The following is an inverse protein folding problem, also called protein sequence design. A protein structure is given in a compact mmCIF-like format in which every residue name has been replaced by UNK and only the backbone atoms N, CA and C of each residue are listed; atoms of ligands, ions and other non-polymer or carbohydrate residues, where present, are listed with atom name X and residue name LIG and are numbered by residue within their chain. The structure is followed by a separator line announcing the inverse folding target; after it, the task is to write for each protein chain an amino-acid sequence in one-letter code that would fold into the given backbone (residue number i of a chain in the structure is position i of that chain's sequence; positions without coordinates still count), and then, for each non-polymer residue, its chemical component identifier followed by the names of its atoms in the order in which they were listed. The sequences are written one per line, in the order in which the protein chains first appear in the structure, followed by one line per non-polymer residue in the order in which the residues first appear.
data_IF_681040527654
#
_entry.id   IF_681040527654
#
_cell.length_a   1.000
_cell.length_b   1.000
_cell.length_c   1.000
_cell.angle_alpha   90.00
_cell.angle_beta   90.00
_cell.angle_gamma   90.00
#
_symmetry.space_group_name_H-M   'P 1'
#
loop_
_entity.id
_entity.type
_entity.pdbx_description
1 polymer ?
#
# COMPACT_ATOMS: atom_id res chain seq x y z
N UNK A 1 9.42 18.11 -9.82
CA UNK A 1 10.38 16.33 -10.21
C UNK A 1 9.76 15.85 -8.71
N UNK A 2 8.83 15.07 -9.11
CA UNK A 2 8.01 13.93 -7.93
C UNK A 2 8.90 12.81 -8.05
N UNK A 3 9.75 12.34 -7.03
CA UNK A 3 10.27 10.91 -7.32
C UNK A 3 9.29 10.00 -6.76
N UNK A 4 9.24 9.15 -8.44
CA UNK A 4 8.14 7.64 -8.50
C UNK A 4 8.74 7.07 -8.37
N UNK A 5 8.78 5.41 -8.02
CA UNK A 5 9.73 4.25 -7.76
C UNK A 5 8.50 2.94 -8.21
N UNK A 6 8.80 2.22 -8.88
CA UNK A 6 8.10 1.86 -9.65
C UNK A 6 8.89 -0.05 -9.20
N UNK A 7 8.22 -0.88 -8.30
CA UNK A 7 9.43 -2.37 -7.65
C UNK A 7 8.47 -3.22 -8.48
N UNK A 8 8.88 -4.00 -9.29
CA UNK A 8 8.32 -5.65 -9.75
C UNK A 8 9.13 -6.37 -9.16
N UNK A 9 8.64 -7.39 -8.76
CA UNK A 9 8.95 -9.04 -8.77
C UNK A 9 10.44 -8.65 -8.14
N UNK A 10 9.95 -8.02 -6.75
CA UNK A 10 11.74 -7.90 -6.52
C UNK A 10 11.59 -8.82 -4.68
N UNK A 11 12.75 -9.96 -4.58
CA UNK A 11 12.72 -10.28 -3.56
C UNK A 11 13.43 -9.85 -1.95
N UNK A 12 14.28 -9.03 -2.44
CA UNK A 12 14.85 -8.49 -1.30
C UNK A 12 14.01 -6.88 -1.40
N UNK A 13 13.00 -7.08 -1.79
CA UNK A 13 11.79 -5.61 -1.43
C UNK A 13 12.04 -5.21 -0.08
N UNK A 14 12.23 -6.03 0.87
CA UNK A 14 11.84 -5.14 2.66
C UNK A 14 13.04 -4.75 2.60
N UNK A 15 14.15 -5.65 2.72
CA UNK A 15 15.16 -4.69 2.95
C UNK A 15 15.72 -3.13 1.79
N UNK A 16 15.47 -3.31 0.64
CA UNK A 16 15.46 -2.55 0.14
C UNK A 16 14.63 -1.32 0.18
N UNK A 17 13.09 -1.30 0.51
CA UNK A 17 12.47 -0.03 1.39
C UNK A 17 13.06 0.28 2.48
N UNK A 18 13.99 -0.63 3.46
CA UNK A 18 14.14 -0.34 4.53
C UNK A 18 15.40 1.06 4.09
N UNK A 19 16.15 0.40 3.43
CA UNK A 19 17.04 1.27 2.86
C UNK A 19 17.21 2.83 2.23
N UNK A 20 15.74 2.65 1.47
CA UNK A 20 15.13 3.52 0.79
C UNK A 20 14.60 4.83 1.48
N UNK A 21 13.67 4.14 2.38
CA UNK A 21 13.81 5.53 3.56
C UNK A 21 14.07 5.75 4.37
N UNK A 22 15.54 5.53 4.45
CA UNK A 22 17.14 6.41 5.25
C UNK A 22 17.40 7.52 3.86
N UNK A 23 16.98 7.36 2.72
CA UNK A 23 17.89 7.70 1.83
C UNK A 23 16.93 8.85 0.63
N UNK A 24 15.04 8.41 0.57
CA UNK A 24 14.41 9.08 -0.63
C UNK A 24 13.25 9.71 0.25
N UNK A 25 14.07 10.51 0.93
CA UNK A 25 12.87 11.71 2.16
C UNK A 25 11.74 12.50 1.02
N UNK A 26 12.14 12.26 -0.02
CA UNK A 26 11.24 12.91 -1.04
C UNK A 26 10.21 12.08 -1.81
N UNK A 27 10.32 10.64 -1.41
CA UNK A 27 9.77 9.56 -2.45
C UNK A 27 8.07 9.71 -2.21
N UNK A 28 7.52 10.52 -3.11
CA UNK A 28 5.67 10.25 -3.35
C UNK A 28 5.18 9.38 -3.44
N UNK A 29 4.88 8.81 -4.71
CA UNK A 29 4.91 7.59 -5.22
C UNK A 29 5.61 6.39 -5.25
N UNK A 30 4.80 5.45 -4.79
CA UNK A 30 5.23 4.03 -4.44
C UNK A 30 4.63 2.87 -5.46
N UNK A 31 4.56 2.32 -6.21
CA UNK A 31 4.14 1.10 -6.91
C UNK A 31 5.02 -0.01 -6.92
N UNK A 32 3.99 -1.11 -6.10
CA UNK A 32 4.56 -2.31 -5.81
C UNK A 32 4.15 -3.41 -7.00
N UNK A 33 4.25 -4.27 -7.78
CA UNK A 33 3.81 -5.04 -8.71
C UNK A 33 4.19 -6.77 -8.57
N UNK A 34 3.95 -7.83 -8.44
CA UNK A 34 3.86 -8.52 -8.89
C UNK A 34 5.13 -9.59 -7.43
N UNK A 35 5.35 -8.86 -6.56
CA UNK A 35 6.18 -9.27 -5.31
C UNK A 35 5.70 -10.43 -4.50
N UNK A 36 5.89 -11.51 -5.47
CA UNK A 36 5.11 -12.44 -4.40
C UNK A 36 5.73 -13.37 -3.32
N UNK A 37 6.73 -12.64 -3.07
CA UNK A 37 7.55 -13.18 -1.74
C UNK A 37 7.34 -11.86 -0.97
N UNK A 38 7.00 -11.01 -1.08
CA UNK A 38 6.02 -9.47 0.04
C UNK A 38 5.31 -10.08 0.80
N UNK A 39 5.18 -10.01 2.18
CA UNK A 39 4.45 -10.62 3.44
C UNK A 39 3.55 -9.22 4.11
N UNK A 40 4.91 -8.40 3.82
CA UNK A 40 4.42 -7.40 5.04
C UNK A 40 5.30 -5.66 4.68
N UNK A 41 4.42 -5.16 4.42
CA UNK A 41 5.06 -3.56 4.43
C UNK A 41 5.18 -2.60 5.42
N UNK A 42 5.60 -1.86 6.66
CA UNK A 42 6.06 -1.01 7.21
C UNK A 42 6.90 -0.51 7.46
N UNK A 43 6.64 0.87 8.05
CA UNK A 43 7.69 1.59 8.80
C UNK A 43 8.15 2.74 7.44
N UNK A 44 6.99 3.08 6.98
CA UNK A 44 7.65 4.35 5.69
C UNK A 44 6.83 5.33 6.03
N UNK A 45 7.47 6.47 7.00
CA UNK A 45 7.22 7.63 7.45
C UNK A 45 6.96 9.33 6.20
N UNK A 46 8.03 8.41 5.29
CA UNK A 46 8.34 9.32 4.49
C UNK A 46 7.60 9.21 2.73
N UNK A 47 6.69 8.00 2.76
CA UNK A 47 5.71 8.25 1.79
C UNK A 47 4.67 8.46 1.93
N UNK A 48 4.26 10.14 1.27
CA UNK A 48 3.18 10.83 1.87
C UNK A 48 2.53 11.17 1.02
N UNK A 49 2.29 10.33 -0.95
CA UNK A 49 1.48 11.00 -1.51
C UNK A 49 0.39 9.64 -2.01
N UNK A 50 0.74 8.75 -2.57
CA UNK A 50 0.35 7.56 -2.77
C UNK A 50 1.19 5.88 -2.81
N UNK A 51 0.51 5.13 -2.57
CA UNK A 51 1.25 3.44 -2.58
C UNK A 51 0.18 2.41 -3.26
N UNK A 52 0.63 1.97 -4.36
CA UNK A 52 -0.57 0.99 -5.00
C UNK A 52 0.38 -0.12 -4.65
N UNK A 53 -0.16 -1.06 -4.92
CA UNK A 53 -0.08 -2.87 -4.59
C UNK A 53 -0.44 -3.28 -5.49
N UNK A 54 -0.02 -4.32 -6.30
CA UNK A 54 -0.98 -5.02 -6.91
C UNK A 54 -0.39 -6.04 -7.30
N UNK A 55 -1.22 -7.32 -7.96
CA UNK A 55 -0.50 -9.03 -7.85
C UNK A 55 0.57 -9.46 -6.84
N UNK A 56 0.71 -9.14 -5.38
CA UNK A 56 1.43 -9.31 -4.52
C UNK A 56 0.82 -9.75 -3.84
N UNK A 57 0.13 -11.69 -4.30
CA UNK A 57 -0.39 -12.79 -3.02
C UNK A 57 -0.42 -13.20 -1.62
N UNK A 58 1.29 -12.91 -1.44
CA UNK A 58 1.56 -13.09 -0.03
C UNK A 58 1.57 -11.74 0.85
N UNK A 59 0.95 -11.10 0.72
CA UNK A 59 0.74 -9.71 1.46
C UNK A 59 0.00 -10.10 2.40
N UNK A 60 0.03 -9.93 3.25
CA UNK A 60 -0.50 -10.02 5.00
C UNK A 60 -0.50 -8.94 5.91
N UNK A 61 0.53 -7.96 5.64
CA UNK A 61 -0.12 -6.90 6.54
C UNK A 61 0.78 -5.50 5.90
N UNK A 62 -0.22 -4.33 6.11
CA UNK A 62 0.68 -3.32 5.77
C UNK A 62 0.28 -2.23 7.12
N UNK A 63 1.17 -1.18 7.67
CA UNK A 63 1.03 -0.63 8.49
C UNK A 63 1.84 0.64 8.84
N UNK A 64 2.03 1.41 9.89
CA UNK A 64 3.35 2.45 10.28
C UNK A 64 3.49 3.46 8.97
N UNK A 65 2.02 3.72 8.55
CA UNK A 65 1.88 4.96 7.39
C UNK A 65 1.19 5.79 7.56
N UNK A 66 2.20 6.80 8.36
CA UNK A 66 1.34 7.76 8.85
C UNK A 66 1.08 9.57 8.28
N UNK A 67 2.39 9.28 7.14
CA UNK A 67 1.73 10.22 6.01
C UNK A 67 0.95 10.08 5.00
N UNK A 68 0.76 8.72 4.73
CA UNK A 68 0.03 7.79 3.21
C UNK A 68 -1.25 8.75 3.49
N UNK A 69 -1.79 9.60 1.80
CA UNK A 69 -2.78 9.91 1.40
C UNK A 69 -3.33 8.82 0.63
N UNK A 70 -2.95 8.26 -0.21
CA UNK A 70 -3.47 7.44 -1.26
C UNK A 70 -3.02 6.23 -1.16
N UNK A 71 -3.96 5.35 -0.34
CA UNK A 71 -3.60 3.48 -1.19
C UNK A 71 -4.68 2.94 -1.90
N UNK A 72 -3.85 2.34 -3.13
CA UNK A 72 -4.43 1.15 -4.09
C UNK A 72 -3.96 -0.19 -3.39
N UNK A 73 -5.25 -0.80 -3.13
CA UNK A 73 -4.63 -2.64 -3.55
C UNK A 73 -5.31 -3.24 -4.10
N UNK A 74 -4.82 -4.34 -5.25
CA UNK A 74 -5.27 -4.73 -6.28
C UNK A 74 -5.25 -6.48 -6.10
N UNK A 75 -5.97 -7.09 -6.46
CA UNK A 75 -5.57 -8.65 -6.70
C UNK A 75 -4.93 -9.45 -5.36
N UNK A 76 -5.77 -9.41 -4.28
CA UNK A 76 -5.20 -10.27 -2.72
C UNK A 76 -6.18 -10.40 -2.02
N UNK A 77 -6.25 -12.10 -1.59
CA UNK A 77 -6.82 -12.73 -0.71
C UNK A 77 -6.59 -12.86 0.94
N UNK A 78 -5.23 -12.50 0.78
CA UNK A 78 -4.51 -12.67 2.14
C UNK A 78 -3.98 -11.40 3.01
N UNK A 79 -4.25 -10.43 2.60
CA UNK A 79 -4.43 -8.96 3.38
C UNK A 79 -5.53 -9.06 4.50
N UNK A 80 -4.93 -9.29 5.85
CA UNK A 80 -5.44 -9.31 6.50
C UNK A 80 -5.59 -8.35 7.99
N UNK A 81 -4.63 -7.68 7.86
CA UNK A 81 -4.30 -6.08 8.61
C UNK A 81 -3.59 -4.93 8.02
N UNK A 82 -4.72 -4.26 7.91
CA UNK A 82 -4.26 -2.38 7.52
C UNK A 82 -4.52 -1.41 8.50
N UNK A 83 -3.38 -0.79 9.32
CA UNK A 83 -3.78 -0.26 10.45
C UNK A 83 -2.31 1.20 10.47
N UNK A 84 -2.61 2.28 11.31
CA UNK A 84 -1.63 3.19 11.24
C UNK A 84 -1.77 4.14 10.07
N UNK A 85 -3.04 4.90 9.35
CA UNK A 85 -2.74 5.24 8.24
C UNK A 85 -2.98 6.75 8.95
N UNK A 86 -2.80 7.72 9.59
CA UNK A 86 -3.32 8.88 10.47
C UNK A 86 -3.24 9.84 9.53
N UNK A 87 -3.04 10.02 8.34
CA UNK A 87 -3.33 10.83 7.07
C UNK A 87 -4.17 10.35 6.14
N UNK A 88 -4.63 9.26 5.69
CA UNK A 88 -5.20 8.70 4.78
C UNK A 88 -6.20 8.76 4.14
N UNK A 89 -6.62 9.65 2.93
CA UNK A 89 -7.90 10.01 2.36
C UNK A 89 -8.24 9.11 1.42
N UNK A 90 -7.67 8.67 0.95
CA UNK A 90 -8.81 7.35 -0.33
C UNK A 90 -7.95 6.11 0.19
N UNK A 91 -9.20 4.83 0.12
CA UNK A 91 -8.34 3.84 -0.42
C UNK A 91 -9.14 3.39 -1.63
N UNK A 92 -8.30 2.81 -2.34
CA UNK A 92 -8.90 2.05 -3.52
C UNK A 92 -8.91 0.28 -3.51
N UNK A 93 -10.08 -0.28 -3.27
CA UNK A 93 -9.62 -1.82 -3.71
C UNK A 93 -9.77 -2.78 -4.58
N UNK A 94 -9.42 -3.32 -5.08
CA UNK A 94 -9.82 -3.97 -6.06
C UNK A 94 -10.97 -5.11 -5.85
N UNK A 95 -11.72 -5.32 -7.02
CA UNK A 95 -13.08 -6.31 -7.00
C UNK A 95 -13.07 -7.64 -6.14
N UNK A 96 -11.66 -8.19 -5.92
CA UNK A 96 -11.23 -9.23 -5.16
C UNK A 96 -11.18 -9.27 -3.55
N UNK A 97 -11.21 -7.80 -2.91
CA UNK A 97 -10.76 -7.55 -1.76
C UNK A 97 -12.18 -6.85 -0.81
N UNK A 98 -13.54 -6.84 -1.54
CA UNK A 98 -14.40 -6.07 -0.78
C UNK A 98 -14.94 -6.97 0.35
N UNK A 99 -14.72 -8.39 0.54
CA UNK A 99 -15.22 -9.39 1.90
C UNK A 99 -14.10 -9.11 2.86
N UNK A 100 -12.60 -8.59 2.55
CA UNK A 100 -11.26 -8.58 3.58
C UNK A 100 -11.76 -6.82 3.88
N UNK A 101 -12.36 -6.01 3.28
CA UNK A 101 -12.38 -4.74 3.78
C UNK A 101 -12.68 -4.36 4.89
N UNK A 102 -14.32 -4.97 5.48
CA UNK A 102 -14.82 -4.71 6.44
C UNK A 102 -13.72 -5.09 7.86
N UNK A 103 -12.87 -6.11 7.37
CA UNK A 103 -11.78 -6.14 8.35
C UNK A 103 -11.00 -4.78 8.93
N UNK A 104 -10.75 -4.14 7.39
CA UNK A 104 -9.65 -3.11 7.81
C UNK A 104 -10.45 -1.72 8.50
N UNK A 105 -12.09 -1.96 7.75
CA UNK A 105 -12.44 -0.48 7.67
C UNK A 105 -12.77 -0.03 9.69
N UNK A 106 -12.46 -1.00 10.19
CA UNK A 106 -12.96 -0.80 12.06
C UNK A 106 -11.76 -0.24 12.31
N UNK A 107 -10.62 0.04 11.44
CA UNK A 107 -9.55 1.14 12.05
C UNK A 107 -9.17 2.42 11.22
N UNK A 108 -10.08 2.62 10.33
CA UNK A 108 -9.66 3.85 9.78
C UNK A 108 -11.19 4.57 9.70
N UNK A 109 -11.56 4.57 10.94
CA UNK A 109 -12.72 5.69 11.44
C UNK A 109 -12.88 6.95 10.94
N UNK A 110 -13.31 7.49 10.11
CA UNK A 110 -13.68 8.97 9.69
C UNK A 110 -12.80 9.35 7.81
N UNK A 111 -12.52 8.33 6.99
CA UNK A 111 -11.74 8.40 5.73
C UNK A 111 -12.96 8.11 4.89
N UNK A 112 -13.02 9.34 3.58
CA UNK A 112 -14.13 9.08 2.61
C UNK A 112 -13.82 8.10 1.06
N UNK A 113 -14.60 7.11 1.35
CA UNK A 113 -14.33 6.57 0.29
C UNK A 113 -14.77 6.07 -1.02
N UNK A 114 -13.99 5.68 -1.97
CA UNK A 114 -14.35 5.30 -3.17
C UNK A 114 -13.99 4.10 -3.86
N UNK A 115 -14.68 3.43 -4.09
CA UNK A 115 -14.69 2.14 -4.55
C UNK A 115 -14.85 2.31 -6.13
N UNK A 116 -14.08 2.55 -7.12
CA UNK A 116 -13.61 3.50 -8.44
C UNK A 116 -13.44 1.74 -9.23
N UNK A 117 -14.14 1.58 -9.95
CA UNK A 117 -14.07 0.15 -10.77
C UNK A 117 -13.46 0.80 -11.94
N UNK A 118 -12.12 0.94 -11.60
CA UNK A 118 -11.25 1.20 -13.15
C UNK A 118 -9.65 -0.13 -12.86
N UNK A 119 -10.30 -0.78 -14.08
CA UNK A 119 -9.16 -1.56 -14.50
C UNK A 119 -8.10 -0.86 -14.65
N UNK A 120 -7.49 -1.14 -13.42
CA UNK A 120 -5.54 -0.98 -13.20
C UNK A 120 -5.03 -2.16 -14.31
N UNK A 121 -4.99 -1.90 -15.59
CA UNK A 121 -3.91 -3.00 -16.03
C UNK A 121 -2.43 -3.64 -15.25
#
# INVERSE_FOLDING_TARGET
MSEEVHLRNCPKLRLFLRQLGKVATSLKVLTIGEARWLKVVEDFPFLCDNLSIIGCNSLKRISNLPQLRDLCVARYPNLRCVKEFGSLQQLWLGVAMQDVSSLWVAGLQGQHWMSTHGDFV
#
